data_IF_457025720116
#
_entry.id   IF_457025720116
#
_cell.length_a   1.000
_cell.length_b   1.000
_cell.length_c   1.000
_cell.angle_alpha   90.00
_cell.angle_beta   90.00
_cell.angle_gamma   90.00
#
_symmetry.space_group_name_H-M   'P 1'
#
loop_
_entity.id
_entity.type
_entity.pdbx_description
1 polymer ?
#
# COMPACT_ATOMS: atom_id res chain seq x y z
N UNK A 1 1.89 -18.22 29.23
CA UNK A 1 1.67 -17.86 28.46
C UNK A 1 1.85 -18.49 26.98
N UNK A 2 1.03 -19.48 26.89
CA UNK A 2 1.62 -19.97 25.34
C UNK A 2 1.20 -19.33 23.96
N UNK A 3 2.27 -18.74 23.72
CA UNK A 3 2.20 -17.69 22.36
C UNK A 3 2.30 -19.25 21.26
N UNK A 4 1.50 -19.98 21.00
CA UNK A 4 1.05 -21.35 19.98
C UNK A 4 0.00 -20.84 19.21
N UNK A 5 0.64 -20.98 17.84
CA UNK A 5 0.25 -21.47 16.83
C UNK A 5 -0.50 -20.64 15.54
N UNK A 6 -1.31 -19.42 16.42
CA UNK A 6 -2.23 -18.38 15.49
C UNK A 6 -1.56 -17.37 14.47
N UNK A 7 -0.74 -17.60 14.55
CA UNK A 7 0.51 -16.25 13.70
C UNK A 7 0.88 -16.61 12.05
N UNK A 8 0.29 -17.97 11.65
CA UNK A 8 0.56 -18.64 10.66
C UNK A 8 -0.75 -18.11 9.11
N UNK A 9 -1.81 -18.51 9.88
CA UNK A 9 -3.40 -18.59 10.10
C UNK A 9 -3.86 -17.24 9.35
N UNK A 10 -3.37 -16.18 10.16
CA UNK A 10 -4.04 -14.86 10.34
C UNK A 10 -2.95 -14.31 9.23
N UNK A 11 -1.93 -14.71 8.66
CA UNK A 11 -1.29 -13.95 7.52
C UNK A 11 -1.74 -14.26 5.97
N UNK A 12 -2.38 -15.26 5.78
CA UNK A 12 -3.01 -15.47 4.34
C UNK A 12 -3.86 -14.11 3.93
N UNK A 13 -4.48 -13.40 4.97
CA UNK A 13 -5.60 -12.83 4.62
C UNK A 13 -4.61 -10.93 4.09
N UNK A 14 -3.09 -10.83 4.77
CA UNK A 14 -2.51 -9.75 4.46
C UNK A 14 -1.62 -9.97 3.20
N UNK A 15 -2.36 -10.75 2.24
CA UNK A 15 -1.31 -11.56 0.97
C UNK A 15 -2.16 -11.59 -0.01
N UNK A 16 -3.50 -10.97 -0.10
CA UNK A 16 -4.15 -10.62 -1.47
C UNK A 16 -3.53 -10.74 -2.50
N UNK A 17 -4.30 -11.77 -3.90
CA UNK A 17 -3.77 -11.82 -5.08
C UNK A 17 -3.34 -10.45 -5.46
N UNK A 18 -3.11 -9.98 -6.91
CA UNK A 18 -3.48 -8.91 -7.73
C UNK A 18 -4.26 -8.39 -7.78
N UNK A 19 -5.54 -9.31 -8.27
CA UNK A 19 -6.50 -9.25 -9.00
C UNK A 19 -7.40 -8.64 -7.46
N UNK A 20 -7.30 -8.91 -6.28
CA UNK A 20 -7.90 -8.58 -5.43
C UNK A 20 -7.83 -7.01 -4.72
N UNK A 21 -6.56 -6.89 -4.91
CA UNK A 21 -5.70 -5.58 -4.68
C UNK A 21 -6.63 -4.88 -5.60
N UNK A 22 -6.26 -4.81 -7.03
CA UNK A 22 -6.55 -4.10 -8.43
C UNK A 22 -8.23 -4.35 -7.83
N UNK A 23 -9.06 -4.95 -7.12
CA UNK A 23 -10.69 -4.85 -7.49
C UNK A 23 -10.33 -3.77 -6.38
N UNK A 24 -10.39 -4.10 -5.05
CA UNK A 24 -10.06 -3.19 -4.06
C UNK A 24 -10.05 -1.98 -4.52
N UNK A 25 -8.79 -1.43 -4.91
CA UNK A 25 -8.55 0.09 -5.15
C UNK A 25 -9.78 0.59 -6.19
N UNK A 26 -10.05 -0.60 -7.31
CA UNK A 26 -11.30 0.08 -8.45
C UNK A 26 -12.35 0.64 -7.38
N UNK A 27 -13.05 -0.59 -6.70
CA UNK A 27 -14.02 -0.27 -6.02
C UNK A 27 -13.84 1.10 -4.47
N UNK A 28 -13.04 1.36 -4.34
CA UNK A 28 -12.03 2.17 -3.43
C UNK A 28 -12.23 3.71 -4.19
N UNK A 29 -12.14 3.93 -5.38
CA UNK A 29 -11.66 5.33 -6.13
C UNK A 29 -9.99 5.17 -5.96
N UNK A 30 -9.13 4.24 -5.93
CA UNK A 30 -7.75 4.28 -5.81
C UNK A 30 -7.07 4.39 -7.25
N UNK A 31 -6.49 5.50 -7.33
CA UNK A 31 -6.35 5.89 -8.86
C UNK A 31 -5.14 4.67 -9.27
N UNK A 32 -4.71 4.01 -10.00
CA UNK A 32 -4.27 2.74 -10.66
C UNK A 32 -3.03 3.15 -11.56
N UNK A 33 -1.54 3.41 -11.35
CA UNK A 33 -0.58 3.38 -12.76
C UNK A 33 0.23 2.07 -13.20
N UNK A 34 0.56 2.40 -14.22
CA UNK A 34 0.91 0.82 -14.45
C UNK A 34 2.95 1.09 -14.24
N UNK A 35 3.10 0.10 -13.72
CA UNK A 35 4.48 0.32 -13.60
C UNK A 35 5.35 -0.46 -15.13
N UNK A 36 6.78 -0.50 -14.99
CA UNK A 36 7.96 -1.05 -15.66
C UNK A 36 7.76 -2.59 -15.29
N UNK A 37 7.67 -3.68 -16.07
CA UNK A 37 8.35 -4.88 -16.01
C UNK A 37 9.66 -5.04 -15.09
N UNK A 38 9.20 -6.10 -14.48
CA UNK A 38 10.24 -6.05 -13.11
C UNK A 38 11.03 -5.25 -12.63
N UNK A 39 10.36 -4.01 -12.72
CA UNK A 39 11.09 -2.69 -12.11
C UNK A 39 9.80 -2.15 -10.99
N UNK A 40 10.07 -1.31 -10.19
CA UNK A 40 9.50 -0.24 -9.47
C UNK A 40 8.86 1.23 -10.19
N UNK A 41 8.89 1.41 -11.48
CA UNK A 41 8.93 2.54 -11.81
C UNK A 41 8.01 2.86 -12.94
N UNK A 42 7.08 3.73 -12.70
CA UNK A 42 6.05 3.97 -13.55
C UNK A 42 6.22 4.00 -15.10
N UNK A 43 5.52 3.39 -15.79
CA UNK A 43 5.33 3.99 -17.19
C UNK A 43 5.11 5.29 -17.74
N UNK A 44 5.96 6.42 -18.29
CA UNK A 44 5.60 7.66 -19.19
C UNK A 44 5.60 8.74 -17.73
N UNK A 45 5.09 9.78 -18.34
CA UNK A 45 4.84 10.61 -17.16
C UNK A 45 3.92 10.57 -16.28
N UNK A 46 3.98 9.39 -15.41
CA UNK A 46 2.75 9.08 -14.10
C UNK A 46 2.45 10.21 -13.06
N UNK A 47 2.97 11.52 -12.97
CA UNK A 47 2.60 12.59 -12.83
C UNK A 47 1.14 13.37 -12.49
N UNK A 48 1.41 13.12 -14.26
CA UNK A 48 -0.48 13.68 -14.18
C UNK A 48 -1.40 12.84 -13.81
N UNK A 49 -1.16 11.60 -13.22
CA UNK A 49 -1.93 11.25 -12.67
C UNK A 49 -2.58 11.08 -11.11
N UNK A 50 -1.86 11.64 -10.42
CA UNK A 50 -1.93 12.85 -9.46
C UNK A 50 -3.05 14.01 -9.81
N UNK A 51 -3.79 14.13 -10.97
CA UNK A 51 -4.75 14.75 -10.92
C UNK A 51 -6.04 14.60 -11.89
N UNK A 52 -5.20 13.13 -12.43
CA UNK A 52 -6.33 12.64 -13.71
C UNK A 52 -6.66 11.10 -13.46
N UNK A 53 -7.44 10.67 -12.93
CA UNK A 53 -7.81 9.74 -13.11
C UNK A 53 -7.97 8.74 -14.55
N UNK A 54 -7.34 7.35 -14.54
CA UNK A 54 -6.90 6.40 -14.61
C UNK A 54 -8.38 5.56 -15.67
N UNK A 55 -7.70 5.15 -17.04
CA UNK A 55 -8.86 4.73 -17.74
C UNK A 55 -9.19 3.25 -17.26
N UNK A 56 -10.86 2.56 -17.60
CA UNK A 56 -10.85 1.41 -17.46
C UNK A 56 -10.17 0.15 -18.86
N UNK A 57 -9.46 0.86 -19.54
CA UNK A 57 -8.10 0.46 -19.84
C UNK A 57 -7.28 -0.08 -19.65
N UNK A 58 -6.85 0.43 -19.02
CA UNK A 58 -5.79 0.47 -18.22
C UNK A 58 -6.00 -0.26 -16.86
N UNK A 59 -7.12 -0.38 -16.37
CA UNK A 59 -6.74 -1.59 -15.25
C UNK A 59 -7.94 -2.70 -15.84
N UNK A 60 -8.07 -2.58 -17.04
CA UNK A 60 -8.21 -4.21 -17.79
C UNK A 60 -6.73 -4.54 -18.33
N UNK A 61 -5.88 -3.80 -18.77
CA UNK A 61 -4.72 -4.14 -18.90
C UNK A 61 -3.97 -4.90 -17.82
N UNK A 62 -4.22 -3.91 -16.77
CA UNK A 62 -3.63 -4.51 -15.45
C UNK A 62 -3.90 -5.40 -14.68
N UNK A 63 -4.97 -6.13 -14.93
CA UNK A 63 -5.85 -7.55 -14.94
C UNK A 63 -5.18 -8.50 -15.65
N UNK A 64 -5.03 -8.18 -16.73
CA UNK A 64 -4.57 -8.97 -17.82
C UNK A 64 -3.08 -9.47 -18.29
N UNK A 65 -1.93 -9.05 -17.67
CA UNK A 65 -0.62 -8.52 -17.81
C UNK A 65 -0.13 -9.34 -16.58
N UNK A 66 1.38 -9.32 -16.40
CA UNK A 66 2.29 -9.71 -15.29
C UNK A 66 2.97 -8.66 -14.65
N UNK A 67 2.25 -7.26 -15.12
CA UNK A 67 3.30 -6.29 -14.94
C UNK A 67 3.13 -5.76 -13.50
N UNK A 68 3.64 -5.05 -12.47
CA UNK A 68 2.71 -4.24 -11.66
C UNK A 68 2.04 -2.97 -11.52
N UNK A 69 1.58 -2.62 -11.04
CA UNK A 69 0.85 -1.62 -10.54
C UNK A 69 1.34 -0.62 -9.36
N UNK A 70 0.78 0.52 -9.50
CA UNK A 70 1.20 1.87 -8.21
C UNK A 70 0.04 2.20 -8.16
N UNK A 71 -0.31 2.07 -6.90
CA UNK A 71 -1.60 3.03 -6.42
C UNK A 71 -1.32 4.35 -5.90
N UNK A 72 -1.94 5.41 -6.42
CA UNK A 72 -1.35 6.85 -6.44
C UNK A 72 -1.78 7.39 -5.06
N UNK A 73 -1.19 7.99 -4.33
CA UNK A 73 -1.58 8.76 -3.12
C UNK A 73 -2.25 9.72 -3.19
N UNK A 74 -2.59 10.47 -2.16
CA UNK A 74 -3.00 12.05 -2.21
C UNK A 74 -4.26 12.07 -2.35
N UNK A 75 -4.98 13.18 -2.45
CA UNK A 75 -6.03 13.68 -3.09
C UNK A 75 -6.69 13.01 -4.14
N UNK A 76 -6.15 12.46 -5.45
CA UNK A 76 -6.83 11.91 -6.39
C UNK A 76 -7.58 10.48 -5.61
N UNK A 77 -6.91 9.43 -5.21
CA UNK A 77 -7.39 8.67 -4.31
C UNK A 77 -8.41 8.76 -2.95
N UNK A 78 -9.30 9.58 -2.93
CA UNK A 78 -9.57 10.18 -1.81
C UNK A 78 -9.05 10.32 -0.41
N UNK A 79 -7.65 11.34 -0.80
CA UNK A 79 -6.93 11.40 0.68
C UNK A 79 -6.52 10.20 0.90
N UNK A 80 -5.89 9.12 0.20
CA UNK A 80 -5.29 8.48 0.83
C UNK A 80 -3.90 8.67 1.13
N UNK A 81 -3.27 7.78 2.34
CA UNK A 81 -2.24 7.86 2.72
C UNK A 81 -2.17 6.48 3.48
N UNK A 82 -0.70 5.88 3.05
CA UNK A 82 -0.28 4.84 3.29
C UNK A 82 1.17 4.78 4.07
N UNK A 83 1.22 3.78 5.24
CA UNK A 83 2.14 3.49 5.46
C UNK A 83 2.75 2.83 5.12
N UNK A 84 4.11 2.61 4.69
CA UNK A 84 4.82 1.54 3.86
C UNK A 84 6.04 1.80 4.99
N UNK A 85 6.30 -0.17 5.40
CA UNK A 85 6.93 -0.50 6.93
C UNK A 85 7.64 -1.42 5.97
N UNK A 86 9.05 -1.31 6.33
CA UNK A 86 9.87 -2.31 6.12
C UNK A 86 10.46 -3.08 7.41
N UNK A 87 9.83 -4.14 7.72
CA UNK A 87 9.91 -5.18 9.04
C UNK A 87 11.85 -5.38 9.21
N UNK A 88 12.51 -5.21 7.92
CA UNK A 88 13.67 -6.02 8.43
C UNK A 88 14.71 -4.66 9.09
N UNK A 89 13.97 -3.54 8.69
CA UNK A 89 14.53 -1.93 8.70
C UNK A 89 14.12 -1.65 10.49
N UNK A 90 12.95 -2.06 10.72
CA UNK A 90 11.96 -1.14 11.62
C UNK A 90 12.94 -1.52 13.03
N UNK A 91 13.21 -0.96 13.49
CA UNK A 91 13.79 -0.53 15.08
C UNK A 91 13.09 -1.38 16.06
N UNK A 92 13.85 -2.21 16.70
CA UNK A 92 13.13 -3.53 17.46
C UNK A 92 12.23 -3.46 18.29
N UNK A 93 11.99 -2.39 19.20
CA UNK A 93 10.42 -1.81 19.73
C UNK A 93 9.80 -1.49 19.21
N UNK A 94 9.72 -1.25 18.17
CA UNK A 94 8.77 -0.86 16.84
C UNK A 94 8.07 -1.87 16.40
N UNK A 95 9.38 -3.37 16.12
CA UNK A 95 8.63 -4.81 15.62
C UNK A 95 7.60 -5.31 16.65
N UNK A 96 7.77 -5.09 18.21
CA UNK A 96 6.76 -6.19 18.85
C UNK A 96 5.70 -5.14 19.17
N UNK A 97 5.75 -3.47 19.00
CA UNK A 97 4.58 -2.85 18.90
C UNK A 97 3.78 -3.23 17.70
N UNK A 98 4.32 -3.85 16.86
CA UNK A 98 3.61 -3.72 15.16
C UNK A 98 3.28 -4.64 14.88
N UNK A 99 3.63 -6.02 15.86
CA UNK A 99 3.14 -7.40 15.52
C UNK A 99 2.02 -7.55 16.30
N UNK A 100 1.63 -6.84 17.45
CA UNK A 100 0.69 -6.67 18.65
C UNK A 100 -0.66 -5.85 17.59
N UNK A 101 0.02 -4.99 17.13
CA UNK A 101 -1.28 -3.95 16.21
C UNK A 101 -2.04 -4.16 15.52
N UNK A 102 -0.51 -4.47 14.63
CA UNK A 102 -1.82 -5.09 12.98
C UNK A 102 -2.36 -6.58 13.17
N UNK A 103 -2.42 -7.82 13.74
CA UNK A 103 -3.05 -8.44 14.56
C UNK A 103 -4.36 -8.47 14.81
N UNK A 104 -4.52 -7.31 15.62
CA UNK A 104 -5.85 -6.88 16.50
C UNK A 104 -6.43 -5.90 16.00
N UNK A 105 -6.08 -4.56 15.71
CA UNK A 105 -6.91 -3.63 14.89
C UNK A 105 -6.79 -3.31 14.01
N UNK A 106 -5.73 -3.06 12.90
CA UNK A 106 -5.72 -2.50 11.70
C UNK A 106 -6.17 -3.31 10.86
N UNK A 107 -6.25 -4.78 10.99
CA UNK A 107 -6.70 -5.77 9.82
C UNK A 107 -8.11 -4.99 10.20
N UNK A 108 -8.80 -5.01 10.76
CA UNK A 108 -10.30 -4.72 10.96
C UNK A 108 -11.14 -3.56 10.97
N UNK A 109 -9.69 -2.24 10.70
CA UNK A 109 -10.20 -0.86 10.65
C UNK A 109 -9.82 -0.42 9.10
N UNK A 110 -8.54 -1.12 8.73
CA UNK A 110 -8.23 -0.78 7.06
C UNK A 110 -7.75 -1.80 6.11
N UNK A 111 -7.89 -1.62 5.02
CA UNK A 111 -7.12 -2.69 4.15
C UNK A 111 -5.27 -3.00 4.33
N UNK A 112 -4.81 -4.08 4.64
CA UNK A 112 -3.37 -3.72 4.76
C UNK A 112 -3.24 -4.83 4.02
N UNK A 113 -1.70 -4.98 3.39
CA UNK A 113 -1.05 -5.97 2.24
C UNK A 113 0.77 -5.89 2.43
N UNK A 114 0.49 -6.96 2.73
CA UNK A 114 2.19 -7.81 3.01
C UNK A 114 2.72 -7.80 1.21
N UNK A 115 3.47 -7.21 1.07
CA UNK A 115 4.36 -7.44 -0.07
C UNK A 115 5.38 -8.75 -0.46
N UNK A 116 5.81 -9.03 -1.55
CA UNK A 116 6.74 -10.01 -1.85
C UNK A 116 7.62 -9.94 -0.66
N UNK A 117 8.33 -8.95 -0.40
CA UNK A 117 9.90 -8.71 0.00
C UNK A 117 9.35 -8.53 1.78
N UNK A 118 8.53 -8.29 2.22
CA UNK A 118 7.73 -8.22 3.70
C UNK A 118 7.91 -7.24 3.94
N UNK A 119 7.64 -6.16 3.16
CA UNK A 119 6.90 -4.90 3.26
C UNK A 119 5.48 -4.88 3.60
N UNK A 120 4.52 -3.52 4.53
CA UNK A 120 4.22 -4.14 4.74
C UNK A 120 2.90 -2.26 4.15
N UNK A 121 2.27 -2.52 3.45
CA UNK A 121 1.34 -1.08 3.41
C UNK A 121 -0.09 -1.47 3.87
N UNK A 122 -0.08 -0.10 4.68
CA UNK A 122 -1.56 0.12 5.74
C UNK A 122 -1.52 1.16 4.90
N UNK A 123 -3.05 1.31 4.40
CA UNK A 123 -4.20 2.59 3.95
C UNK A 123 -4.53 2.98 4.99
N UNK A 124 -5.02 4.63 4.79
CA UNK A 124 -5.54 5.09 5.42
C UNK A 124 -6.18 6.61 4.65
N UNK A 125 -7.39 6.53 4.92
CA UNK A 125 -8.19 7.83 4.75
C UNK A 125 -8.05 8.88 5.61
N UNK A 126 -7.39 10.03 5.02
CA UNK A 126 -7.13 11.44 5.65
C UNK A 126 -8.66 12.25 5.77
N UNK A 127 -9.28 12.95 6.55
CA UNK A 127 -9.92 14.01 6.31
C UNK A 127 -9.89 14.85 5.11
N UNK A 128 -10.29 15.63 4.68
CA UNK A 128 -10.54 16.44 3.46
C UNK A 128 -9.81 17.55 3.64
N UNK A 129 -10.19 17.68 4.68
CA UNK A 129 -9.02 19.19 4.89
C UNK A 129 -7.58 19.41 5.54
N UNK A 130 -7.26 18.17 5.15
CA UNK A 130 -5.49 17.67 5.77
C UNK A 130 -4.78 16.88 4.41
N UNK A 131 -3.49 17.69 4.21
CA UNK A 131 -2.95 17.19 3.03
C UNK A 131 -1.89 16.77 3.34
N UNK A 132 -1.55 15.51 4.01
CA UNK A 132 -0.27 14.96 4.40
C UNK A 132 0.87 14.57 3.08
N UNK A 133 1.82 14.95 2.90
CA UNK A 133 2.68 15.15 2.02
C UNK A 133 3.57 13.84 2.74
N UNK A 134 3.70 13.32 1.44
CA UNK A 134 5.08 12.25 1.95
C UNK A 134 6.25 12.66 2.75
N UNK A 135 6.25 11.91 3.65
CA UNK A 135 8.04 11.81 4.55
C UNK A 135 8.52 10.75 4.37
N UNK A 136 9.95 10.44 3.32
CA UNK A 136 10.48 9.57 3.58
C UNK A 136 11.74 9.21 4.78
N UNK A 137 11.19 7.99 5.46
CA UNK A 137 11.74 8.18 7.16
C UNK A 137 12.42 6.64 7.04
N UNK A 138 12.14 5.54 5.97
CA UNK A 138 12.52 4.06 6.22
C UNK A 138 13.69 3.66 6.10
N UNK A 139 14.85 4.69 5.80
CA UNK A 139 16.36 4.47 6.44
C UNK A 139 16.44 5.07 7.45
N UNK A 140 15.89 5.29 8.55
CA UNK A 140 16.37 5.69 9.97
C UNK A 140 14.97 4.95 10.60
N UNK A 141 13.85 4.90 10.29
CA UNK A 141 12.79 3.69 11.65
C UNK A 141 12.25 2.94 10.82
N UNK A 142 12.79 2.79 9.47
CA UNK A 142 12.10 1.09 8.80
C UNK A 142 10.59 1.30 8.63
N UNK A 143 9.49 2.56 8.38
CA UNK A 143 8.53 3.30 7.81
C UNK A 143 8.79 4.35 7.14
N UNK A 144 7.65 4.99 6.19
CA UNK A 144 7.18 5.80 5.92
C UNK A 144 6.29 5.97 5.41
N UNK A 145 5.72 7.60 5.32
CA UNK A 145 4.63 8.05 4.85
C UNK A 145 4.65 8.62 3.52
N UNK A 146 2.95 7.45 3.12
CA UNK A 146 3.39 7.53 1.71
C UNK A 146 1.98 8.29 1.23
N UNK A 147 1.65 9.91 0.88
CA UNK A 147 0.75 10.95 1.03
C UNK A 147 0.94 11.30 -0.49
N UNK A 148 0.43 12.40 -0.82
CA UNK A 148 0.21 14.05 -1.84
C UNK A 148 1.96 13.69 -2.03
N UNK A 149 1.77 13.45 -3.55
CA UNK A 149 3.33 13.40 -4.26
C UNK A 149 3.77 12.01 -4.99
N UNK A 150 3.11 11.23 -4.04
CA UNK A 150 3.77 9.63 -4.11
C UNK A 150 2.82 8.50 -4.85
N UNK A 151 2.93 7.25 -4.82
CA UNK A 151 2.53 6.10 -4.80
C UNK A 151 3.41 5.38 -4.17
N UNK A 152 2.49 4.25 -4.10
CA UNK A 152 2.94 2.39 -3.64
C UNK A 152 2.92 1.53 -4.66
N UNK A 153 3.48 0.32 -4.82
CA UNK A 153 3.18 -0.88 -5.49
C UNK A 153 2.54 -1.23 -4.85
N UNK A 154 1.71 -1.93 -5.72
CA UNK A 154 0.39 -3.23 -5.50
C UNK A 154 0.51 -4.53 -5.56
#
# INVERSE_FOLDING_TARGET
MTISENSTENRSHLRPTKNECLNYCKDNGLNQILLKEQAKEPIGAWRRYQTEITTDLMFERLKRSNINYGVVCGSISDNLVVLDIDLKKLFDPFKEIYREIIGIELLDDTFVVESSNGKIHAYFRISDNVIIETHNSESIYGFSERGEGSYVVG
#
